data_IF_760439548837
#
_entry.id   IF_760439548837
#
_cell.length_a   1.000
_cell.length_b   1.000
_cell.length_c   1.000
_cell.angle_alpha   90.00
_cell.angle_beta   90.00
_cell.angle_gamma   90.00
#
_symmetry.space_group_name_H-M   'P 1'
#
loop_
_entity.id
_entity.type
_entity.pdbx_description
1 polymer ?
#
# COMPACT_ATOMS: atom_id res chain seq x y z
N UNK A 1 23.86 17.40 13.67
CA UNK A 1 22.51 17.63 13.82
C UNK A 1 21.48 17.30 12.64
N UNK A 2 21.71 17.57 11.85
CA UNK A 2 20.61 16.69 10.33
C UNK A 2 20.29 15.19 10.79
N UNK A 3 21.36 14.96 10.55
CA UNK A 3 21.38 13.23 10.78
C UNK A 3 20.77 12.71 11.57
N UNK A 4 21.33 13.35 13.04
CA UNK A 4 20.17 12.88 14.03
C UNK A 4 18.94 13.11 14.22
N UNK A 5 17.91 14.44 13.23
CA UNK A 5 16.94 14.70 13.50
C UNK A 5 16.09 13.46 12.46
N UNK A 6 16.68 13.20 11.63
CA UNK A 6 16.39 12.44 10.82
C UNK A 6 16.17 10.78 11.03
N UNK A 7 16.99 10.15 12.71
CA UNK A 7 16.75 9.15 12.73
C UNK A 7 15.70 9.17 13.48
N UNK A 8 15.40 9.99 14.84
CA UNK A 8 14.51 10.83 15.30
C UNK A 8 12.76 10.30 14.91
N UNK A 9 13.09 11.44 13.49
CA UNK A 9 12.03 11.01 12.66
C UNK A 9 11.33 9.34 12.33
N UNK A 10 12.62 8.71 11.75
CA UNK A 10 12.71 7.06 11.56
C UNK A 10 11.71 6.46 12.85
N UNK A 11 12.64 6.47 14.33
CA UNK A 11 12.36 5.95 15.18
C UNK A 11 10.61 6.17 15.09
N UNK A 12 10.06 7.26 15.27
CA UNK A 12 9.02 7.65 15.79
C UNK A 12 7.90 7.46 14.54
N UNK A 13 8.19 7.39 13.25
CA UNK A 13 7.40 6.41 12.50
C UNK A 13 7.08 5.43 12.49
N UNK A 14 8.13 4.55 12.58
CA UNK A 14 7.98 3.25 13.03
C UNK A 14 6.97 2.85 14.07
N UNK A 15 6.97 3.48 14.97
CA UNK A 15 6.83 3.65 16.69
C UNK A 15 4.88 3.87 15.98
N UNK A 16 5.17 5.04 15.26
CA UNK A 16 3.53 5.50 15.16
C UNK A 16 2.93 3.97 14.20
N UNK A 17 3.50 3.77 13.46
CA UNK A 17 2.58 3.10 12.51
C UNK A 17 2.77 1.09 12.44
N UNK A 18 3.43 1.05 13.91
CA UNK A 18 3.68 -0.69 14.66
C UNK A 18 2.21 -0.80 14.99
N UNK A 19 0.93 -0.13 15.12
CA UNK A 19 -0.07 -0.16 15.06
C UNK A 19 -0.85 -1.30 14.36
N UNK A 20 -0.13 -0.40 12.35
CA UNK A 20 -0.93 -1.15 11.88
C UNK A 20 -0.11 -2.61 11.55
N UNK A 21 0.49 -3.20 12.11
CA UNK A 21 1.37 -4.70 11.87
C UNK A 21 0.44 -5.56 13.16
N UNK A 22 0.24 -7.03 12.78
CA UNK A 22 0.33 -7.13 11.35
C UNK A 22 -0.24 -6.71 10.05
N UNK A 23 0.34 -6.80 8.89
CA UNK A 23 -0.61 -5.77 7.39
C UNK A 23 -1.52 -7.32 6.87
N UNK A 24 -1.24 -8.27 7.03
CA UNK A 24 -1.59 -9.92 6.86
C UNK A 24 -3.39 -9.33 6.77
N UNK A 25 -4.16 -8.49 8.23
CA UNK A 25 -5.26 -8.80 8.66
C UNK A 25 -5.94 -7.27 7.52
N UNK A 26 -5.17 -6.59 6.64
CA UNK A 26 -5.62 -6.01 5.83
C UNK A 26 -5.98 -6.40 4.66
N UNK A 27 -5.79 -7.25 4.19
CA UNK A 27 -5.57 -8.21 3.10
C UNK A 27 -7.26 -8.03 2.29
N UNK A 28 -7.44 -7.69 1.46
CA UNK A 28 -8.79 -7.52 0.91
C UNK A 28 -8.86 -8.89 0.33
N UNK A 29 -10.57 -9.20 0.63
CA UNK A 29 -11.13 -10.76 0.14
C UNK A 29 -10.56 -10.48 -1.26
N UNK A 30 -10.83 -12.04 -1.55
CA UNK A 30 -10.80 -12.14 -3.55
C UNK A 30 -11.26 -11.53 -4.35
N UNK A 31 -12.72 -10.88 -4.00
CA UNK A 31 -13.39 -10.13 -5.06
C UNK A 31 -13.35 -8.73 -5.04
N UNK A 32 -12.12 -8.20 -3.77
CA UNK A 32 -12.49 -6.64 -3.12
C UNK A 32 -13.41 -6.30 -2.42
N UNK A 33 -12.96 -5.15 -1.47
CA UNK A 33 -14.11 -4.94 -0.14
C UNK A 33 -15.56 -4.49 -0.77
N UNK A 34 -15.44 -3.99 -1.75
CA UNK A 34 -16.50 -3.26 -2.41
C UNK A 34 -17.72 -4.44 -2.56
N UNK A 35 -17.30 -5.03 -3.19
CA UNK A 35 -18.01 -6.58 -3.11
C UNK A 35 -18.49 -7.10 -1.84
N UNK A 36 -17.39 -7.78 -0.99
CA UNK A 36 -17.97 -8.29 0.14
C UNK A 36 -18.98 -7.22 0.62
N UNK A 37 -18.81 -6.05 1.12
CA UNK A 37 -19.27 -5.11 1.99
C UNK A 37 -21.01 -4.94 0.86
N UNK A 38 -20.93 -4.60 -0.53
CA UNK A 38 -22.17 -4.75 -0.93
C UNK A 38 -22.87 -6.06 -0.71
N UNK A 39 -22.27 -7.39 -0.55
CA UNK A 39 -22.83 -8.41 -0.48
C UNK A 39 -23.26 -8.46 0.97
N UNK A 40 -22.53 -7.90 2.14
CA UNK A 40 -22.85 -8.49 3.60
C UNK A 40 -23.73 -7.40 3.91
N UNK A 41 -24.34 -6.54 3.26
CA UNK A 41 -25.53 -4.98 3.22
C UNK A 41 -26.65 -5.65 2.61
N UNK A 42 -26.14 -6.86 1.84
CA UNK A 42 -27.60 -7.18 1.27
C UNK A 42 -28.35 -6.38 0.02
N UNK A 43 -26.86 -5.60 -0.72
CA UNK A 43 -27.78 -5.03 -1.55
C UNK A 43 -26.80 -5.48 -3.32
N UNK A 44 -27.64 -5.18 -4.56
CA UNK A 44 -27.12 -5.81 -5.37
C UNK A 44 -26.62 -4.95 -6.29
N UNK A 45 -26.08 -5.27 -7.07
CA UNK A 45 -24.99 -4.03 -7.71
C UNK A 45 -25.73 -3.09 -8.50
N UNK A 46 -26.55 -3.06 -9.00
CA UNK A 46 -27.64 -1.98 -9.37
C UNK A 46 -28.05 -1.07 -8.19
N UNK A 47 -28.00 -1.62 -7.34
CA UNK A 47 -28.68 -0.71 -5.30
C UNK A 47 -27.44 0.09 -5.32
N UNK A 48 -25.69 -0.76 -5.78
CA UNK A 48 -24.74 0.14 -5.26
C UNK A 48 -24.70 1.11 -6.42
N UNK A 49 -25.03 1.04 -7.41
CA UNK A 49 -24.74 1.84 -8.93
C UNK A 49 -25.91 3.35 -8.57
N UNK A 50 -27.22 2.93 -8.40
CA UNK A 50 -27.82 4.30 -7.89
C UNK A 50 -27.84 4.87 -6.85
N UNK A 51 -27.48 4.75 -5.80
CA UNK A 51 -26.46 4.92 -4.69
C UNK A 51 -25.08 6.07 -5.11
N UNK A 52 -23.84 5.33 -5.63
CA UNK A 52 -22.91 6.14 -6.84
C UNK A 52 -23.47 7.15 -7.74
N UNK A 53 -24.27 6.73 -8.29
CA UNK A 53 -25.17 7.59 -9.47
C UNK A 53 -24.47 7.16 -10.54
N UNK A 54 -24.21 5.63 -11.40
CA UNK A 54 -23.52 5.27 -11.95
C UNK A 54 -23.84 3.73 -12.85
N UNK A 55 -24.10 3.70 -13.58
CA UNK A 55 -25.01 2.56 -14.17
C UNK A 55 -24.41 0.98 -13.59
N UNK A 56 -25.56 -0.33 -13.53
CA UNK A 56 -24.97 -1.37 -12.85
C UNK A 56 -23.36 -2.10 -12.99
N UNK A 57 -23.53 -1.94 -14.92
CA UNK A 57 -22.31 -2.22 -15.52
C UNK A 57 -20.65 -1.48 -15.21
N UNK A 58 -21.08 -0.25 -14.37
CA UNK A 58 -19.83 0.46 -13.87
C UNK A 58 -19.50 0.04 -12.76
N UNK A 59 -20.53 -0.61 -11.63
CA UNK A 59 -20.07 -1.22 -10.35
C UNK A 59 -19.69 -2.68 -11.07
N UNK A 60 -20.05 -3.31 -11.97
CA UNK A 60 -19.09 -4.57 -12.05
C UNK A 60 -17.82 -3.92 -12.20
N UNK A 61 -17.38 -3.02 -13.36
CA UNK A 61 -15.92 -2.46 -13.40
C UNK A 61 -15.15 -2.00 -12.27
N UNK A 62 -16.02 -1.54 -10.99
CA UNK A 62 -15.53 -0.73 -10.09
C UNK A 62 -14.86 -1.97 -9.29
N UNK A 63 -16.07 -3.33 -8.89
CA UNK A 63 -15.72 -4.17 -8.28
C UNK A 63 -14.67 -4.86 -8.79
N UNK A 64 -14.05 -5.43 -10.04
CA UNK A 64 -13.34 -5.92 -10.65
C UNK A 64 -12.05 -5.16 -10.83
N UNK A 65 -12.22 -4.20 -11.39
CA UNK A 65 -10.87 -3.03 -11.08
C UNK A 65 -9.92 -3.24 -9.63
N UNK A 66 -11.11 -2.65 -8.51
CA UNK A 66 -10.15 -2.98 -7.43
C UNK A 66 -9.87 -4.47 -7.00
N UNK A 67 -10.38 -5.54 -7.61
CA UNK A 67 -10.00 -6.88 -6.89
C UNK A 67 -8.63 -7.49 -8.17
N UNK A 68 -8.56 -6.45 -8.88
CA UNK A 68 -7.42 -6.86 -10.13
C UNK A 68 -6.18 -5.46 -9.81
N UNK A 69 -6.74 -4.50 -8.16
CA UNK A 69 -5.41 -3.93 -7.73
C UNK A 69 -5.52 -2.40 -9.00
N UNK A 70 -5.99 -2.31 -9.91
CA UNK A 70 -6.43 -1.33 -11.30
C UNK A 70 -7.07 -0.43 -10.50
N UNK A 71 -7.82 -0.03 -9.79
CA UNK A 71 -8.80 0.83 -9.31
C UNK A 71 -8.32 2.19 -9.09
N UNK A 72 -8.71 3.47 -9.27
CA UNK A 72 -8.21 4.79 -8.77
C UNK A 72 -9.01 5.22 -7.31
N UNK A 73 -7.97 5.63 -6.69
CA UNK A 73 -8.24 5.89 -5.18
C UNK A 73 -9.63 6.70 -4.74
N UNK A 74 -9.91 7.53 -6.06
CA UNK A 74 -10.95 8.64 -5.55
C UNK A 74 -12.41 7.10 -6.34
N UNK A 75 -12.32 6.74 -6.78
CA UNK A 75 -13.38 5.35 -7.45
C UNK A 75 -13.68 4.65 -6.39
N UNK A 76 -12.51 4.14 -5.37
CA UNK A 76 -12.88 3.27 -4.05
C UNK A 76 -12.87 4.01 -3.18
N UNK A 77 -12.91 5.55 -3.20
CA UNK A 77 -13.52 6.34 -2.11
C UNK A 77 -14.45 6.72 -2.28
N UNK A 78 -15.61 7.19 -3.22
CA UNK A 78 -17.21 6.98 -3.61
C UNK A 78 -17.82 6.18 -3.44
N UNK A 79 -17.15 4.47 -3.80
CA UNK A 79 -17.01 3.49 -3.15
C UNK A 79 -18.07 3.01 -2.02
N UNK A 80 -16.80 3.55 -1.08
CA UNK A 80 -16.86 3.04 0.33
C UNK A 80 -17.86 4.06 0.75
N UNK A 81 -17.87 5.82 0.51
CA UNK A 81 -19.04 6.40 0.69
C UNK A 81 -20.45 6.35 0.75
N UNK A 82 -20.73 5.23 -0.17
CA UNK A 82 -21.56 5.08 -0.61
C UNK A 82 -22.73 3.59 -0.11
N UNK A 83 -21.45 3.02 0.67
CA UNK A 83 -21.48 1.82 1.19
C UNK A 83 -21.66 2.62 2.70
N UNK A 84 -21.86 3.45 3.31
CA UNK A 84 -21.30 4.01 4.52
C UNK A 84 -20.28 3.93 5.44
N UNK A 85 -18.81 3.58 4.55
CA UNK A 85 -17.69 3.29 4.68
C UNK A 85 -16.72 4.63 4.66
N UNK A 86 -15.27 4.74 5.14
CA UNK A 86 -14.27 5.40 5.35
C UNK A 86 -12.91 4.45 4.51
N UNK A 87 -12.81 5.09 3.21
CA UNK A 87 -11.32 4.61 2.86
C UNK A 87 -10.37 5.16 3.57
N UNK A 88 -9.79 4.39 3.99
CA UNK A 88 -8.33 4.39 4.87
C UNK A 88 -7.25 4.11 4.21
N UNK A 89 -6.34 5.46 3.88
CA UNK A 89 -5.08 4.54 2.82
C UNK A 89 -3.92 5.04 3.65
N UNK A 90 -3.18 4.03 3.87
CA UNK A 90 -1.65 3.67 4.30
C UNK A 90 -0.46 3.09 3.83
N UNK A 91 0.46 3.72 4.24
CA UNK A 91 1.64 3.21 4.03
C UNK A 91 2.75 2.52 4.78
N UNK A 92 2.68 1.28 5.25
CA UNK A 92 3.28 0.86 6.61
C UNK A 92 4.66 -0.52 5.64
N UNK A 93 5.91 0.11 6.26
CA UNK A 93 7.36 -0.37 6.16
C UNK A 93 7.04 -1.87 6.62
N UNK A 94 7.10 -2.69 5.54
CA UNK A 94 7.68 -4.01 6.10
C UNK A 94 9.02 -4.44 6.46
N UNK A 95 9.65 -3.60 6.82
CA UNK A 95 10.79 -3.58 7.94
C UNK A 95 10.91 -2.23 8.38
N UNK A 96 11.45 -2.17 9.57
CA UNK A 96 12.02 -0.37 10.41
C UNK A 96 13.00 0.56 9.22
N UNK A 97 12.09 1.66 9.46
CA UNK A 97 12.89 2.37 8.38
C UNK A 97 14.27 2.63 8.80
N UNK A 98 15.38 2.43 9.78
CA UNK A 98 16.47 1.96 9.93
C UNK A 98 17.05 1.34 9.35
N UNK A 99 16.54 -0.07 9.22
CA UNK A 99 16.80 -1.49 8.95
C UNK A 99 16.66 -0.87 6.73
N UNK A 100 15.89 -0.41 6.52
CA UNK A 100 15.76 0.40 5.34
C UNK A 100 17.15 0.83 4.60
N UNK A 101 17.41 2.14 5.86
CA UNK A 101 18.60 2.52 5.28
C UNK A 101 19.87 2.07 5.53
N UNK A 102 20.32 1.25 6.43
CA UNK A 102 21.20 -0.03 6.94
C UNK A 102 21.41 -0.53 5.29
N UNK A 103 20.67 -1.30 5.32
CA UNK A 103 20.34 -1.90 3.83
C UNK A 103 21.11 -1.24 2.85
N UNK A 104 20.66 -0.35 2.69
CA UNK A 104 20.74 0.81 1.19
C UNK A 104 22.32 1.38 1.74
N UNK A 105 22.92 1.47 3.06
CA UNK A 105 24.15 1.83 2.64
C UNK A 105 24.76 0.72 2.96
N UNK A 106 24.66 -0.33 3.08
CA UNK A 106 25.29 -2.20 2.86
C UNK A 106 25.81 -1.91 0.91
N UNK A 107 24.58 -2.22 0.28
CA UNK A 107 24.13 -2.33 -1.33
C UNK A 107 25.43 -1.28 -1.45
N UNK A 108 25.23 -0.19 -1.59
CA UNK A 108 26.16 1.06 -1.93
C UNK A 108 27.38 0.62 -1.45
N UNK A 109 27.96 0.12 -0.26
CA UNK A 109 29.26 -0.12 0.12
C UNK A 109 29.67 -1.46 -0.61
N UNK A 110 28.81 -2.88 -1.02
CA UNK A 110 29.11 -3.66 -1.56
C UNK A 110 30.03 -3.46 -2.84
N UNK A 111 28.94 -2.64 -3.86
CA UNK A 111 29.14 -1.95 -5.35
C UNK A 111 30.16 -1.11 -5.48
N UNK A 112 30.91 -0.30 -4.16
CA UNK A 112 32.16 0.27 -4.51
C UNK A 112 33.22 -0.70 -4.05
N UNK A 113 33.53 -1.90 -3.62
CA UNK A 113 34.16 -2.81 -3.23
C UNK A 113 34.22 -3.68 -4.95
N UNK A 114 33.52 -4.52 -5.10
CA UNK A 114 33.22 -4.83 -6.47
C UNK A 114 33.48 -4.34 -7.54
N UNK A 115 33.28 -2.71 -7.51
CA UNK A 115 33.98 -1.59 -8.49
C UNK A 115 35.79 -1.84 -8.31
N UNK A 116 35.79 -1.87 -7.04
CA UNK A 116 37.84 -2.00 -6.70
C UNK A 116 38.38 -3.42 -7.32
N UNK A 117 37.84 -4.00 -6.87
CA UNK A 117 38.07 -5.29 -6.93
C UNK A 117 38.23 -5.60 -8.53
N UNK A 118 37.01 -4.85 -9.30
CA UNK A 118 37.37 -5.40 -10.89
C UNK A 118 38.40 -4.70 -11.66
N UNK A 119 39.00 -3.52 -11.03
CA UNK A 119 40.09 -2.39 -11.18
C UNK A 119 41.43 -3.09 -10.71
N UNK A 120 41.41 -3.97 -9.67
CA UNK A 120 42.29 -4.29 -9.22
C UNK A 120 43.04 -5.87 -10.29
N UNK A 121 41.65 -6.44 -10.27
CA UNK A 121 42.06 -7.68 -11.44
C UNK A 121 42.61 -7.15 -12.65
N UNK A 122 42.43 -6.39 -13.29
CA UNK A 122 42.32 -5.80 -14.77
C UNK A 122 43.95 -5.05 -14.92
N UNK A 123 44.20 -4.72 -13.43
CA UNK A 123 45.86 -4.28 -13.08
C UNK A 123 46.77 -5.24 -12.97
N UNK A 124 46.21 -6.33 -12.52
CA UNK A 124 47.24 -7.89 -12.80
C UNK A 124 47.64 -8.75 -13.76
#
# INVERSE_FOLDING_TARGET
MKSDSRKRGRLRLDERLRALHPIDRFRAPPKGWVRALRDALGMTGAQLGARIGVRPQTVEAIEKSEAAGTIQLNTLRRAAEALDCTLVYALVPNSSLETVIEGRARKIATRELQRVAHTMRLEA
#
